data_IF_911642695962
#
_entry.id   IF_911642695962
#
_cell.length_a   1.000
_cell.length_b   1.000
_cell.length_c   1.000
_cell.angle_alpha   90.00
_cell.angle_beta   90.00
_cell.angle_gamma   90.00
#
_symmetry.space_group_name_H-M   'P 1'
#
loop_
_entity.id
_entity.type
_entity.pdbx_description
1 polymer ?
#
# COMPACT_ATOMS: atom_id res chain seq x y z
N UNK A 1 -24.60 18.04 35.07
CA UNK A 1 -23.77 17.03 34.58
C UNK A 1 -24.52 16.47 33.46
N UNK A 2 -24.46 16.71 31.76
CA UNK A 2 -25.22 15.54 31.00
C UNK A 2 -24.59 13.87 31.66
N UNK A 3 -25.77 12.87 31.29
CA UNK A 3 -25.34 11.65 31.43
C UNK A 3 -25.56 10.96 30.14
N UNK A 4 -23.99 10.28 30.16
CA UNK A 4 -23.41 9.29 29.44
C UNK A 4 -24.10 8.25 28.90
N UNK A 5 -24.87 8.79 27.88
CA UNK A 5 -25.57 7.23 27.36
C UNK A 5 -24.99 5.90 27.10
N UNK A 6 -25.69 4.99 27.86
CA UNK A 6 -24.98 3.38 27.69
C UNK A 6 -24.73 3.03 26.28
N UNK A 7 -23.54 2.19 25.70
CA UNK A 7 -23.55 1.60 24.75
C UNK A 7 -25.16 0.78 24.24
N UNK A 8 -25.87 0.35 24.98
CA UNK A 8 -26.54 -0.09 24.59
C UNK A 8 -27.72 0.82 24.00
N UNK A 9 -28.18 1.80 24.65
CA UNK A 9 -29.03 2.94 24.32
C UNK A 9 -28.66 3.66 22.83
N UNK A 10 -27.28 3.36 22.69
CA UNK A 10 -26.75 3.71 21.13
C UNK A 10 -26.78 3.31 20.19
N UNK A 11 -27.55 1.80 20.03
CA UNK A 11 -27.98 1.04 19.32
C UNK A 11 -29.30 0.93 19.23
N UNK A 12 -29.95 1.70 18.39
CA UNK A 12 -31.02 1.69 17.89
C UNK A 12 -31.11 -0.03 16.83
N UNK A 13 -32.09 -0.55 16.70
CA UNK A 13 -32.55 -1.57 16.05
C UNK A 13 -32.45 -1.50 14.23
N UNK A 14 -31.21 -1.19 13.77
CA UNK A 14 -31.29 -1.06 12.57
C UNK A 14 -31.95 -2.19 11.75
N UNK A 15 -32.43 -1.32 10.56
CA UNK A 15 -33.19 -2.03 9.53
C UNK A 15 -31.92 -3.05 8.76
N UNK A 16 -31.92 -4.35 8.88
CA UNK A 16 -31.01 -5.09 7.85
C UNK A 16 -30.89 -5.09 6.40
N UNK A 17 -32.07 -4.10 6.03
CA UNK A 17 -32.27 -3.84 4.61
C UNK A 17 -31.07 -3.05 4.41
N UNK A 18 -30.63 -2.13 5.85
CA UNK A 18 -29.68 -0.76 4.84
C UNK A 18 -27.88 -1.84 4.61
N UNK A 19 -28.00 -2.39 5.79
CA UNK A 19 -27.11 -3.33 6.14
C UNK A 19 -26.20 -3.89 4.90
N UNK A 20 -27.29 -4.66 4.18
CA UNK A 20 -27.41 -5.45 3.27
C UNK A 20 -26.92 -4.68 1.84
N UNK A 21 -27.77 -3.22 1.46
CA UNK A 21 -27.22 -2.58 0.84
C UNK A 21 -25.76 -2.18 0.61
N UNK A 22 -25.20 -2.08 2.16
CA UNK A 22 -23.63 -1.26 2.84
C UNK A 22 -22.90 -2.71 2.41
N UNK A 23 -23.22 -3.61 2.63
CA UNK A 23 -22.14 -5.11 2.13
C UNK A 23 -22.44 -5.81 0.87
N UNK A 24 -23.42 -5.74 0.26
CA UNK A 24 -23.55 -6.00 -0.82
C UNK A 24 -23.56 -4.92 -2.31
N UNK A 25 -23.44 -3.38 -1.87
CA UNK A 25 -23.37 -2.47 -3.22
C UNK A 25 -24.53 -2.63 -4.06
N UNK A 26 -25.59 -2.27 -3.76
CA UNK A 26 -26.97 -2.01 -4.25
C UNK A 26 -26.64 -2.21 -6.10
N UNK A 27 -26.91 -3.56 -6.29
CA UNK A 27 -26.76 -3.62 -7.77
C UNK A 27 -27.93 -4.93 -7.77
N UNK A 28 -29.09 -4.33 -8.33
CA UNK A 28 -30.56 -4.52 -8.74
C UNK A 28 -30.86 -3.53 -9.95
N UNK A 29 -30.75 -3.75 -11.46
CA UNK A 29 -32.04 -3.73 -12.53
C UNK A 29 -32.16 -1.92 -12.60
N UNK A 30 -31.21 -1.60 -13.50
CA UNK A 30 -31.72 -1.20 -14.64
C UNK A 30 -32.09 0.63 -15.04
N UNK A 31 -31.39 0.87 -16.54
CA UNK A 31 -32.29 1.96 -17.25
C UNK A 31 -32.31 3.21 -16.92
N UNK A 32 -31.21 3.88 -17.42
CA UNK A 32 -31.04 5.06 -18.51
C UNK A 32 -30.95 6.56 -17.73
N UNK A 33 -30.17 7.45 -18.09
CA UNK A 33 -29.49 8.68 -18.44
C UNK A 33 -29.77 9.75 -17.38
N UNK A 34 -29.06 10.47 -16.49
CA UNK A 34 -28.42 11.88 -17.01
C UNK A 34 -27.18 12.09 -16.22
N UNK A 35 -26.52 12.85 -16.73
CA UNK A 35 -25.24 13.40 -16.27
C UNK A 35 -25.16 14.23 -15.14
N UNK A 36 -24.25 13.65 -14.49
CA UNK A 36 -23.48 14.44 -13.27
C UNK A 36 -21.94 13.58 -13.08
N UNK A 37 -20.68 14.73 -13.95
CA UNK A 37 -19.63 14.78 -13.59
C UNK A 37 -18.89 13.77 -12.50
N UNK A 38 -17.95 12.74 -12.79
CA UNK A 38 -17.14 11.45 -12.74
C UNK A 38 -16.34 12.84 -11.59
N UNK A 39 -15.90 12.58 -10.52
CA UNK A 39 -14.92 12.96 -10.12
C UNK A 39 -13.57 12.61 -10.84
N UNK A 40 -12.77 13.77 -11.43
CA UNK A 40 -11.75 13.28 -12.24
C UNK A 40 -10.98 12.32 -11.12
N UNK A 41 -10.63 11.46 -11.81
CA UNK A 41 -9.78 10.61 -11.10
C UNK A 41 -8.21 11.36 -11.22
N UNK A 42 -7.59 11.50 -10.38
CA UNK A 42 -6.30 12.44 -10.94
C UNK A 42 -5.47 11.09 -11.38
N UNK A 43 -5.15 11.75 -13.10
CA UNK A 43 -4.22 10.81 -13.61
C UNK A 43 -2.92 11.46 -12.82
N UNK A 44 -2.40 10.71 -11.81
CA UNK A 44 -0.80 10.79 -11.54
C UNK A 44 -0.30 10.12 -12.97
N UNK A 45 -0.12 10.88 -13.78
CA UNK A 45 1.12 10.24 -15.01
C UNK A 45 2.56 9.81 -14.00
N UNK A 46 2.52 8.99 -13.00
CA UNK A 46 3.68 8.59 -12.47
C UNK A 46 3.47 7.40 -13.25
N UNK A 47 4.32 6.93 -14.78
CA UNK A 47 4.55 5.92 -15.21
C UNK A 47 5.18 5.34 -14.40
N UNK A 48 4.45 4.40 -13.52
CA UNK A 48 5.03 3.27 -13.02
C UNK A 48 4.90 2.07 -14.03
N UNK A 49 6.35 2.67 -14.48
CA UNK A 49 6.91 0.89 -15.34
C UNK A 49 6.71 -0.26 -13.68
N UNK A 50 5.41 -1.12 -14.84
CA UNK A 50 4.73 -2.02 -13.52
C UNK A 50 5.96 -3.26 -13.49
N UNK A 51 6.62 -3.47 -12.25
CA UNK A 51 8.08 -4.00 -12.18
C UNK A 51 7.44 -5.61 -12.58
N UNK A 52 8.24 -5.98 -13.58
CA UNK A 52 8.35 -7.61 -13.80
C UNK A 52 8.38 -8.12 -12.97
N UNK A 53 7.23 -8.86 -12.72
CA UNK A 53 6.96 -9.67 -10.95
C UNK A 53 8.29 -10.41 -11.20
N UNK A 54 8.86 -10.07 -10.18
CA UNK A 54 10.13 -10.81 -10.21
C UNK A 54 9.96 -11.83 -8.97
N UNK A 55 10.61 -13.03 -9.10
CA UNK A 55 9.97 -13.96 -7.98
C UNK A 55 11.22 -13.46 -6.98
N UNK A 56 10.65 -13.20 -6.11
CA UNK A 56 11.30 -13.15 -4.53
C UNK A 56 11.21 -14.06 -3.74
N UNK A 57 12.31 -14.55 -3.23
CA UNK A 57 12.73 -15.46 -2.16
C UNK A 57 13.13 -15.38 -0.81
N UNK A 58 12.99 -15.51 0.40
CA UNK A 58 12.95 -15.33 1.30
C UNK A 58 14.29 -15.15 2.23
N UNK A 59 15.35 -14.46 2.09
CA UNK A 59 16.82 -14.29 2.38
C UNK A 59 16.80 -13.77 3.92
N UNK A 60 17.41 -14.89 4.65
CA UNK A 60 17.52 -15.07 6.09
C UNK A 60 18.81 -14.60 6.38
N UNK A 61 19.19 -13.60 7.15
CA UNK A 61 21.10 -13.44 7.85
C UNK A 61 21.24 -12.44 8.83
N UNK A 62 22.22 -12.94 9.49
CA UNK A 62 22.46 -11.82 10.98
C UNK A 62 23.42 -10.54 9.99
N UNK A 63 22.82 -9.26 10.44
CA UNK A 63 23.54 -8.39 10.03
C UNK A 63 24.32 -7.43 11.07
N UNK A 64 25.16 -6.57 11.12
CA UNK A 64 25.41 -5.82 12.11
C UNK A 64 23.88 -4.42 12.50
N UNK A 65 23.68 -4.29 13.89
CA UNK A 65 23.03 -3.57 14.41
C UNK A 65 22.86 -1.88 14.33
N UNK A 66 24.18 -1.25 13.92
CA UNK A 66 24.45 -0.32 13.32
C UNK A 66 23.68 0.23 11.76
N UNK A 67 24.08 -1.20 10.55
CA UNK A 67 23.48 -0.89 9.55
C UNK A 67 22.09 -0.65 9.48
N UNK A 68 21.49 -2.09 10.46
CA UNK A 68 19.71 -2.40 10.75
C UNK A 68 19.15 -1.24 10.59
N UNK A 69 20.01 -0.23 11.82
CA UNK A 69 19.30 0.93 12.34
C UNK A 69 19.09 2.40 11.39
N UNK A 70 20.58 2.47 10.34
CA UNK A 70 20.68 3.57 9.61
C UNK A 70 19.86 2.92 8.08
N UNK A 71 19.61 1.61 7.62
CA UNK A 71 18.59 1.08 6.91
C UNK A 71 17.74 1.43 6.67
N UNK A 72 16.70 0.83 7.82
CA UNK A 72 15.37 1.62 8.32
C UNK A 72 15.12 3.05 8.41
N UNK A 73 15.84 3.98 9.00
CA UNK A 73 16.01 5.11 9.19
C UNK A 73 16.01 5.90 7.56
N UNK A 74 16.65 5.08 6.60
CA UNK A 74 17.17 5.62 5.49
C UNK A 74 15.66 5.40 4.40
N UNK A 75 15.35 4.07 4.48
CA UNK A 75 13.81 3.53 4.05
C UNK A 75 12.68 4.62 4.30
N UNK A 76 12.52 4.76 5.52
CA UNK A 76 11.24 6.19 5.99
C UNK A 76 11.51 7.33 5.57
N UNK A 77 13.00 7.77 5.86
CA UNK A 77 13.63 9.69 5.18
C UNK A 77 12.68 9.68 3.60
N UNK A 78 13.53 8.28 2.92
CA UNK A 78 12.96 8.04 1.43
C UNK A 78 11.67 8.06 1.22
N UNK A 79 10.67 7.31 2.17
CA UNK A 79 9.39 7.26 1.56
C UNK A 79 8.44 8.68 1.93
N UNK A 80 8.99 9.10 3.02
CA UNK A 80 8.57 10.79 3.47
C UNK A 80 8.86 11.25 2.48
N UNK A 81 10.13 11.47 1.43
CA UNK A 81 10.54 12.61 1.08
C UNK A 81 10.08 12.31 -0.88
N UNK A 82 9.24 11.04 -0.70
CA UNK A 82 8.99 10.43 -2.30
C UNK A 82 9.96 9.77 -3.15
N UNK A 83 11.03 9.59 -2.61
CA UNK A 83 12.34 9.06 -3.09
C UNK A 83 12.38 7.74 -3.77
N UNK A 84 12.40 7.04 -4.90
CA UNK A 84 12.84 5.87 -5.35
C UNK A 84 14.48 5.52 -5.23
N UNK A 85 14.91 4.17 -4.39
CA UNK A 85 14.15 3.55 -4.17
C UNK A 85 13.78 3.23 -2.61
N UNK A 86 12.92 3.45 -1.91
CA UNK A 86 12.28 3.25 -0.59
C UNK A 86 11.63 2.23 0.28
N UNK A 87 12.02 1.33 -0.30
CA UNK A 87 11.81 0.00 0.51
C UNK A 87 13.10 -0.68 0.67
N UNK A 88 12.82 -1.36 2.24
CA UNK A 88 14.09 -2.45 2.40
C UNK A 88 14.82 -3.00 1.25
N UNK A 89 13.70 -3.31 0.56
CA UNK A 89 13.62 -4.63 -0.58
C UNK A 89 14.66 -3.97 -1.53
N UNK A 90 14.10 -3.00 -1.99
CA UNK A 90 14.21 -2.49 -2.85
C UNK A 90 15.65 -1.57 -3.24
N UNK A 91 16.45 -1.43 -1.56
CA UNK A 91 17.14 -0.68 -1.29
C UNK A 91 18.30 -1.56 -1.11
N UNK A 92 17.79 -2.40 -0.71
CA UNK A 92 19.29 -3.92 -0.45
C UNK A 92 19.37 -4.56 -2.44
N UNK A 93 18.43 -4.51 -2.97
CA UNK A 93 18.99 -5.15 -4.56
C UNK A 93 19.31 -4.28 -5.09
N UNK A 94 19.33 -2.73 -5.07
CA UNK A 94 20.42 -1.98 -5.75
C UNK A 94 21.51 -1.99 -4.84
N UNK A 95 21.83 -2.13 -3.79
CA UNK A 95 22.87 -2.27 -3.15
C UNK A 95 23.91 -3.86 -3.74
N UNK A 96 22.96 -4.51 -3.35
CA UNK A 96 23.69 -5.98 -3.49
C UNK A 96 23.91 -6.35 -5.15
N UNK A 97 22.58 -5.92 -6.14
CA UNK A 97 23.25 -6.36 -7.50
C UNK A 97 24.45 -5.47 -7.97
N UNK A 98 25.33 -4.59 -8.15
CA UNK A 98 26.81 -4.12 -8.49
C UNK A 98 27.75 -5.08 -8.21
N UNK A 99 27.59 -5.45 -6.64
CA UNK A 99 28.36 -6.19 -6.00
C UNK A 99 28.67 -7.79 -6.40
N UNK A 100 27.15 -8.42 -6.80
CA UNK A 100 27.08 -9.65 -7.51
C UNK A 100 27.44 -9.69 -9.13
N UNK A 101 27.25 -8.51 -9.30
CA UNK A 101 27.75 -8.34 -11.03
C UNK A 101 29.20 -8.51 -11.04
N UNK A 102 29.85 -7.44 -10.58
CA UNK A 102 31.53 -7.33 -10.18
C UNK A 102 32.13 -8.71 -10.04
N UNK A 103 31.38 -9.70 -9.16
CA UNK A 103 32.08 -10.76 -8.78
C UNK A 103 31.52 -12.04 -9.95
N UNK A 104 30.86 -11.54 -10.70
CA UNK A 104 30.67 -12.84 -11.81
C UNK A 104 29.69 -13.33 -11.37
N UNK A 105 28.86 -13.15 -10.49
CA UNK A 105 27.56 -14.48 -9.73
C UNK A 105 26.40 -13.73 -10.57
N UNK A 106 26.12 -12.85 -11.11
CA UNK A 106 25.32 -12.48 -12.20
C UNK A 106 25.57 -11.89 -13.26
N UNK A 107 25.04 -12.00 -14.14
CA UNK A 107 25.62 -12.23 -15.78
C UNK A 107 24.92 -10.70 -15.84
N UNK A 108 26.04 -10.00 -17.08
CA UNK A 108 26.14 -8.43 -17.34
C UNK A 108 25.21 -7.72 -18.28
#
# INVERSE_FOLDING_TARGET
>A
MKERRTLVDGIAPLERSAEKEFVFGGKAGNTQAENTQAPSRRETTASHHAPAIANRMPLSTRIRSDFATALKRASLERQLSGTTPNTLQDILEEALEPWLRDNGYLPN
#
